data_IF_407540153310
#
_entry.id   IF_407540153310
#
_cell.length_a   1.000
_cell.length_b   1.000
_cell.length_c   1.000
_cell.angle_alpha   90.00
_cell.angle_beta   90.00
_cell.angle_gamma   90.00
#
_symmetry.space_group_name_H-M   'P 1'
#
loop_
_entity.id
_entity.type
_entity.pdbx_description
1 polymer ?
#
# COMPACT_ATOMS: atom_id res chain seq x y z
N UNK A 1 0.06 12.53 1.91
CA UNK A 1 -1.60 12.16 2.43
C UNK A 1 -1.05 10.71 2.67
N UNK A 2 -3.02 10.22 3.15
CA UNK A 2 -2.78 8.79 3.43
C UNK A 2 -4.58 8.53 3.02
N UNK A 3 -4.63 7.92 2.53
CA UNK A 3 -6.02 6.82 2.23
C UNK A 3 -5.97 5.77 2.99
N UNK A 4 -7.00 5.50 4.15
CA UNK A 4 -7.34 4.34 4.97
C UNK A 4 -8.49 3.36 4.66
N UNK A 5 -8.71 2.58 5.40
CA UNK A 5 -9.75 1.76 5.01
C UNK A 5 -9.94 1.21 4.15
N UNK A 6 -9.35 0.81 3.64
CA UNK A 6 -8.58 -0.01 2.46
C UNK A 6 -9.22 -1.68 2.55
N UNK A 7 -9.87 -2.03 2.02
CA UNK A 7 -10.37 -3.80 1.93
C UNK A 7 -8.92 -4.56 1.90
N UNK A 8 -8.93 -5.45 2.45
CA UNK A 8 -8.21 -6.25 2.65
C UNK A 8 -7.59 -6.88 1.34
N UNK A 9 -8.64 -7.46 -0.03
CA UNK A 9 -8.48 -7.78 -0.91
C UNK A 9 -8.28 -6.68 -1.71
N UNK A 10 -8.51 -5.38 -1.68
CA UNK A 10 -7.74 -4.75 -2.81
C UNK A 10 -6.99 -3.70 -2.21
N UNK A 11 -6.32 -4.02 -1.20
CA UNK A 11 -4.77 -3.47 -0.84
C UNK A 11 -3.86 -4.68 -1.58
N UNK A 12 -4.04 -5.96 -1.22
CA UNK A 12 -3.31 -6.94 -1.35
C UNK A 12 -3.24 -7.02 -3.19
N UNK A 13 -4.35 -6.46 -4.15
CA UNK A 13 -4.54 -6.14 -5.34
C UNK A 13 -3.27 -4.80 -5.87
N UNK A 14 -3.67 -3.95 -5.53
CA UNK A 14 -2.75 -2.74 -5.60
C UNK A 14 -1.56 -3.21 -5.06
N UNK A 15 -1.10 -3.34 -4.42
CA UNK A 15 0.45 -4.06 -3.88
C UNK A 15 0.90 -4.94 -5.14
N UNK A 16 -0.09 -5.90 -5.94
CA UNK A 16 0.03 -7.16 -7.02
C UNK A 16 0.70 -6.12 -8.25
N UNK A 17 -0.47 -5.63 -8.43
CA UNK A 17 -0.40 -4.88 -9.62
C UNK A 17 0.36 -3.40 -9.86
N UNK A 18 0.74 -2.83 -8.90
CA UNK A 18 2.10 -2.28 -8.48
C UNK A 18 3.70 -3.10 -9.07
N UNK A 19 3.28 -3.66 -8.33
CA UNK A 19 5.12 -4.72 -8.55
C UNK A 19 5.06 -5.19 -9.76
N UNK A 20 3.60 -5.81 -10.22
CA UNK A 20 3.87 -6.35 -11.98
C UNK A 20 3.78 -4.59 -12.79
N UNK A 21 3.55 -3.59 -12.59
CA UNK A 21 3.58 -2.06 -13.37
C UNK A 21 5.74 -1.97 -13.04
N UNK A 22 6.29 -2.93 -12.07
CA UNK A 22 7.33 -2.56 -12.58
C UNK A 22 8.06 -1.36 -10.96
N UNK A 23 7.03 -0.81 -9.93
CA UNK A 23 7.50 -0.48 -8.41
C UNK A 23 8.08 -2.00 -8.18
N UNK A 24 9.04 -1.48 -7.27
CA UNK A 24 10.27 -2.20 -6.40
C UNK A 24 9.80 -2.16 -5.16
N UNK A 25 10.05 -3.37 -4.17
CA UNK A 25 10.13 -3.56 -2.42
C UNK A 25 11.18 -2.68 -2.32
N UNK A 26 11.20 -1.88 -1.16
CA UNK A 26 12.58 -1.23 -1.04
C UNK A 26 12.64 -1.79 0.48
N UNK A 27 11.35 -1.60 1.26
CA UNK A 27 11.49 -2.26 2.67
C UNK A 27 10.76 -3.03 2.77
N UNK A 28 10.69 -3.71 3.82
CA UNK A 28 9.27 -4.64 4.30
C UNK A 28 9.69 -4.68 6.03
N UNK A 29 8.32 -5.27 6.44
CA UNK A 29 8.75 -5.50 7.82
C UNK A 29 8.43 -7.32 8.23
N UNK A 30 9.03 -7.15 8.80
CA UNK A 30 9.71 -8.77 8.91
C UNK A 30 9.22 -9.27 10.04
N UNK A 31 8.76 -8.29 11.63
CA UNK A 31 8.72 -8.58 12.71
C UNK A 31 7.79 -10.25 12.68
N UNK A 32 7.73 -10.83 14.33
CA UNK A 32 7.34 -12.07 14.39
C UNK A 32 5.63 -11.78 14.20
N UNK A 33 5.28 -10.90 13.65
CA UNK A 33 3.58 -10.45 13.78
C UNK A 33 3.65 -10.00 12.63
N UNK A 34 4.52 -9.93 11.87
CA UNK A 34 4.40 -9.62 10.46
C UNK A 34 3.29 -10.34 9.57
N UNK A 35 2.28 -9.42 9.09
CA UNK A 35 0.78 -9.87 8.04
C UNK A 35 -0.01 -10.58 9.45
N UNK A 36 0.00 -10.69 10.20
CA UNK A 36 -0.78 -11.42 11.62
C UNK A 36 -1.50 -10.09 12.08
N UNK A 37 -0.98 -9.03 12.79
CA UNK A 37 -1.43 -8.10 13.62
C UNK A 37 -1.37 -6.92 12.51
N UNK A 38 0.09 -6.73 12.23
CA UNK A 38 0.92 -5.47 11.47
C UNK A 38 1.53 -5.88 10.54
N UNK A 39 1.66 -4.91 9.23
CA UNK A 39 2.09 -5.33 7.98
C UNK A 39 2.51 -3.95 7.17
N UNK A 40 3.77 -3.83 6.72
CA UNK A 40 4.19 -2.52 6.65
C UNK A 40 5.13 -3.16 5.00
N UNK A 41 5.11 -2.19 3.99
CA UNK A 41 5.78 -2.18 2.51
C UNK A 41 5.83 -0.54 2.04
N UNK A 42 6.97 -1.10 1.50
CA UNK A 42 7.70 0.43 0.77
C UNK A 42 7.98 0.43 -0.05
N UNK A 43 6.80 0.50 -1.25
CA UNK A 43 7.29 0.68 -2.81
C UNK A 43 7.82 1.79 -3.27
N UNK A 44 8.69 1.53 -3.87
CA UNK A 44 9.63 2.54 -5.35
C UNK A 44 9.41 2.05 -6.39
N UNK A 45 9.39 3.67 -7.25
CA UNK A 45 9.58 3.68 -8.56
C UNK A 45 10.11 5.11 -9.12
N UNK A 46 11.29 4.85 -9.18
CA UNK A 46 12.02 6.04 -9.72
C UNK A 46 12.51 7.32 -8.36
N UNK A 47 11.77 8.22 -8.63
CA UNK A 47 11.87 9.08 -7.35
C UNK A 47 10.68 9.00 -6.11
N UNK A 48 9.39 8.43 -6.51
CA UNK A 48 8.56 8.23 -6.04
C UNK A 48 8.16 6.57 -5.20
N UNK A 49 7.58 7.15 -3.69
CA UNK A 49 7.63 6.12 -2.96
C UNK A 49 6.09 6.23 -2.30
N UNK A 50 5.58 5.12 -2.42
CA UNK A 50 4.17 4.40 -1.46
C UNK A 50 4.27 3.79 -0.52
N UNK A 51 4.40 3.70 1.18
CA UNK A 51 4.45 3.61 2.06
C UNK A 51 2.77 2.49 2.24
N UNK A 52 2.72 1.43 2.38
CA UNK A 52 1.29 0.57 2.30
C UNK A 52 1.91 -0.09 3.89
N UNK A 53 0.67 0.00 4.85
CA UNK A 53 0.14 -0.24 6.03
C UNK A 53 -0.81 -1.04 6.00
N UNK A 54 -0.45 -2.33 6.68
CA UNK A 54 -2.01 -3.26 7.50
C UNK A 54 -2.24 -3.51 9.07
N UNK A 55 -3.05 -3.23 9.13
CA UNK A 55 -3.69 -4.31 10.67
C UNK A 55 -5.13 -4.80 10.44
N UNK A 56 -5.44 -5.81 11.41
CA UNK A 56 -6.23 -6.07 11.32
C UNK A 56 -7.55 -6.01 11.96
N UNK A 57 -7.58 -4.34 12.12
CA UNK A 57 -8.65 -3.67 12.63
C UNK A 57 -9.00 -2.60 11.98
N UNK A 58 -8.06 -2.00 10.98
CA UNK A 58 -8.65 -0.78 10.14
C UNK A 58 -8.05 -0.96 8.41
N UNK A 59 -7.64 -2.39 8.34
CA UNK A 59 -6.78 -3.08 7.09
C UNK A 59 -6.08 -2.29 6.92
N UNK A 60 -6.47 -1.96 5.39
CA UNK A 60 -5.09 -1.13 4.69
C UNK A 60 -5.05 0.67 4.68
N UNK A 61 -3.98 0.73 4.64
CA UNK A 61 -3.91 2.30 4.58
C UNK A 61 -2.87 2.57 3.48
N UNK A 62 -2.81 3.94 2.20
CA UNK A 62 -1.49 3.89 1.88
C UNK A 62 -0.92 5.34 1.53
N UNK A 63 -0.09 5.74 2.16
CA UNK A 63 0.62 6.93 2.72
C UNK A 63 1.65 7.09 1.02
N UNK A 64 1.25 8.57 0.39
CA UNK A 64 2.73 8.68 -0.33
C UNK A 64 2.15 10.29 -1.12
N UNK A 65 2.54 10.89 -2.19
CA UNK A 65 2.19 11.78 -2.90
C UNK A 65 0.83 11.77 -3.38
N UNK A 66 0.37 13.08 -3.22
CA UNK A 66 -0.93 13.36 -3.65
C UNK A 66 -1.48 12.46 -5.13
N UNK A 67 -0.76 13.05 -5.76
CA UNK A 67 -1.27 12.90 -7.32
C UNK A 67 -1.17 11.17 -7.66
N UNK A 68 -0.12 10.36 -6.61
CA UNK A 68 -0.18 9.35 -7.26
C UNK A 68 -1.29 8.62 -6.29
N UNK A 69 -2.13 9.10 -4.91
CA UNK A 69 -2.67 8.66 -4.42
C UNK A 69 -4.33 8.92 -4.88
N UNK A 70 -4.45 10.58 -5.47
CA UNK A 70 -5.52 10.30 -6.58
C UNK A 70 -5.77 9.43 -7.67
N UNK A 71 -4.83 8.81 -8.74
CA UNK A 71 -5.10 8.22 -9.53
C UNK A 71 -5.22 6.66 -8.97
N UNK A 72 -4.93 6.07 -7.83
CA UNK A 72 -4.98 4.78 -6.99
C UNK A 72 -6.22 5.41 -6.74
N UNK A 73 -6.75 6.29 -6.29
CA UNK A 73 -8.39 6.52 -6.04
C UNK A 73 -9.65 6.14 -6.67
N UNK A 74 -9.14 6.72 -8.12
CA UNK A 74 -9.52 6.38 -9.23
C UNK A 74 -9.59 5.41 -10.07
N UNK A 75 -8.41 4.61 -10.18
CA UNK A 75 -8.27 3.13 -10.55
C UNK A 75 -9.16 2.25 -9.47
N UNK A 76 -9.17 2.15 -8.11
CA UNK A 76 -9.68 0.96 -7.23
C UNK A 76 -10.86 1.42 -6.49
N UNK A 77 -11.23 3.20 -7.04
CA UNK A 77 -12.36 3.43 -6.11
C UNK A 77 -12.27 3.82 -4.81
N UNK A 78 -11.53 3.81 -4.33
CA UNK A 78 -10.57 4.04 -2.82
C UNK A 78 -11.32 4.98 -2.04
N UNK A 79 -11.81 5.19 -0.63
CA UNK A 79 -12.52 6.40 0.12
C UNK A 79 -11.62 7.34 -0.37
#
# INVERSE_FOLDING_TARGET
MTVSDIPTDTFNRIITDLCSAGWETVSEYNGMDAWIDYGRIELRQGDASLIFEWDNWSEGAIQGPDHLLQSLKEEYALP
#
